data_IF_432739804567
#
_entry.id   IF_432739804567
#
_cell.length_a   1.000
_cell.length_b   1.000
_cell.length_c   1.000
_cell.angle_alpha   90.00
_cell.angle_beta   90.00
_cell.angle_gamma   90.00
#
_symmetry.space_group_name_H-M   'P 1'
#
loop_
_entity.id
_entity.type
_entity.pdbx_description
1 polymer ?
#
# COMPACT_ATOMS: atom_id res chain seq x y z
N UNK A 1 -11.95 26.95 -0.75
CA UNK A 1 -12.61 26.54 0.43
C UNK A 1 -13.99 25.40 0.49
N UNK A 2 -14.38 24.53 0.80
CA UNK A 2 -15.59 23.95 0.05
C UNK A 2 -16.75 24.88 -0.24
N UNK A 3 -17.32 24.75 -0.76
CA UNK A 3 -18.94 25.59 -1.22
C UNK A 3 -19.53 25.23 0.80
N UNK A 4 -20.59 26.33 1.13
CA UNK A 4 -21.01 26.15 2.83
C UNK A 4 -22.20 24.81 2.77
N UNK A 5 -21.90 23.33 1.97
CA UNK A 5 -23.16 22.71 1.68
C UNK A 5 -22.88 21.44 3.28
N UNK A 6 -23.51 20.71 3.90
CA UNK A 6 -23.71 19.63 4.43
C UNK A 6 -22.60 18.52 3.67
N UNK A 7 -21.51 17.93 3.61
CA UNK A 7 -20.83 16.91 3.25
C UNK A 7 -21.81 15.46 3.58
N UNK A 8 -21.84 15.28 2.47
CA UNK A 8 -22.22 13.25 2.12
C UNK A 8 -21.82 12.82 2.72
N UNK A 9 -21.63 12.30 4.44
CA UNK A 9 -21.05 10.94 4.88
C UNK A 9 -21.31 9.95 4.05
N UNK A 10 -20.12 9.17 3.43
CA UNK A 10 -19.90 7.78 3.16
C UNK A 10 -19.48 7.27 4.22
N UNK A 11 -20.30 6.15 5.00
CA UNK A 11 -20.21 5.25 6.00
C UNK A 11 -19.49 4.06 4.88
N UNK A 12 -18.20 3.60 5.58
CA UNK A 12 -17.58 2.58 5.34
C UNK A 12 -17.70 1.25 5.99
N UNK A 13 -17.86 0.17 5.30
CA UNK A 13 -17.97 -0.71 6.25
C UNK A 13 -16.68 -1.69 6.27
N UNK A 14 -15.82 -1.10 7.36
CA UNK A 14 -14.94 -1.92 7.59
C UNK A 14 -14.54 -2.78 7.65
N UNK A 15 -15.76 -3.75 8.32
CA UNK A 15 -15.21 -4.75 7.95
C UNK A 15 -15.37 -5.53 6.74
N UNK A 16 -16.41 -5.39 6.01
CA UNK A 16 -16.21 -5.48 4.37
C UNK A 16 -15.49 -5.33 4.24
N UNK A 17 -14.62 -4.10 4.71
CA UNK A 17 -13.04 -3.80 3.66
C UNK A 17 -11.84 -4.49 3.87
N UNK A 18 -11.62 -4.97 5.29
CA UNK A 18 -10.70 -5.82 5.71
C UNK A 18 -10.75 -7.07 4.50
N UNK A 19 -11.82 -8.09 4.40
CA UNK A 19 -12.50 -8.92 3.77
C UNK A 19 -11.90 -9.17 2.45
N UNK A 20 -12.40 -7.81 1.74
CA UNK A 20 -12.03 -7.29 0.31
C UNK A 20 -10.55 -7.57 0.18
N UNK A 21 -9.59 -6.63 1.58
CA UNK A 21 -8.39 -6.41 1.05
C UNK A 21 -7.51 -7.85 1.21
N UNK A 22 -8.14 -8.87 2.22
CA UNK A 22 -7.60 -9.85 2.23
C UNK A 22 -7.63 -10.81 0.99
N UNK A 23 -8.98 -11.08 0.34
CA UNK A 23 -9.08 -11.16 -0.70
C UNK A 23 -8.58 -11.32 -2.22
N UNK A 24 -8.08 -10.09 -2.08
CA UNK A 24 -7.60 -9.38 -2.94
C UNK A 24 -5.99 -9.30 -3.10
N UNK A 25 -5.33 -9.04 -1.34
CA UNK A 25 -3.94 -9.89 -1.51
C UNK A 25 -3.42 -11.38 -1.76
N UNK A 26 -4.69 -11.81 -1.28
CA UNK A 26 -4.44 -13.53 -1.35
C UNK A 26 -4.57 -13.97 -3.24
N UNK A 27 -5.10 -12.90 -3.88
CA UNK A 27 -4.97 -13.53 -5.45
C UNK A 27 -3.89 -12.43 -5.89
N UNK A 28 -3.42 -11.50 -5.74
CA UNK A 28 -2.59 -10.79 -6.32
C UNK A 28 -1.32 -11.65 -6.12
N UNK A 29 -1.21 -12.12 -4.52
CA UNK A 29 0.08 -13.11 -4.17
C UNK A 29 -0.14 -13.66 -5.47
N UNK A 30 -1.14 -15.27 -4.92
CA UNK A 30 -1.33 -16.12 -6.34
C UNK A 30 -1.13 -15.72 -7.51
N UNK A 31 -1.60 -14.94 -8.23
CA UNK A 31 -1.18 -14.64 -9.51
C UNK A 31 0.35 -14.12 -10.11
N UNK A 32 0.79 -13.17 -8.89
CA UNK A 32 2.16 -12.64 -9.23
C UNK A 32 3.09 -13.83 -9.08
N UNK A 33 2.79 -14.56 -8.09
CA UNK A 33 4.17 -15.92 -8.05
C UNK A 33 3.77 -16.34 -9.24
N UNK A 34 2.63 -17.12 -9.76
CA UNK A 34 1.94 -17.62 -10.84
C UNK A 34 2.65 -17.21 -12.21
N UNK A 35 2.38 -15.57 -12.03
CA UNK A 35 3.31 -15.23 -13.94
C UNK A 35 4.60 -15.12 -13.62
N UNK A 36 5.58 -14.81 -12.59
CA UNK A 36 7.03 -14.98 -11.99
C UNK A 36 7.11 -16.53 -12.18
N UNK A 37 6.67 -17.57 -12.20
CA UNK A 37 6.80 -18.86 -12.45
C UNK A 37 6.81 -19.40 -13.68
N UNK A 38 5.79 -18.99 -14.14
CA UNK A 38 5.66 -19.29 -15.69
C UNK A 38 6.97 -18.74 -16.69
N UNK A 39 7.22 -17.49 -16.02
CA UNK A 39 8.17 -16.44 -17.11
C UNK A 39 9.26 -17.19 -16.32
N UNK A 40 9.99 -17.33 -15.68
CA UNK A 40 11.26 -17.78 -15.56
C UNK A 40 11.60 -18.94 -15.06
N UNK A 41 10.53 -20.02 -15.27
CA UNK A 41 10.39 -21.36 -14.45
C UNK A 41 11.53 -21.36 -13.46
N UNK A 42 11.63 -20.50 -11.97
CA UNK A 42 13.08 -20.82 -11.32
C UNK A 42 11.87 -21.39 -10.30
N UNK A 43 12.28 -22.26 -10.00
CA UNK A 43 11.66 -22.34 -8.32
C UNK A 43 12.33 -23.58 -7.96
N UNK A 44 13.70 -23.50 -6.75
CA UNK A 44 14.02 -23.86 -6.01
C UNK A 44 13.70 -23.68 -4.12
N UNK A 45 13.09 -24.75 -3.95
CA UNK A 45 12.78 -25.40 -2.22
C UNK A 45 14.21 -25.56 -2.01
N UNK A 46 14.45 -24.34 -0.69
CA UNK A 46 15.60 -24.59 -0.12
C UNK A 46 15.29 -23.63 1.94
N UNK A 47 15.87 -24.62 2.45
CA UNK A 47 15.19 -23.77 3.93
C UNK A 47 15.99 -22.39 3.86
N UNK A 48 17.25 -22.60 3.93
CA UNK A 48 17.86 -21.00 4.17
C UNK A 48 17.53 -19.79 3.61
N UNK A 49 17.52 -20.03 2.06
CA UNK A 49 16.83 -18.62 1.06
C UNK A 49 15.68 -18.54 1.40
N UNK A 50 14.64 -19.26 2.39
CA UNK A 50 13.36 -18.96 2.81
C UNK A 50 13.21 -18.47 3.81
N UNK A 51 14.05 -18.57 4.81
CA UNK A 51 14.22 -17.94 6.25
C UNK A 51 14.71 -16.37 5.67
N UNK A 52 15.74 -16.59 4.92
CA UNK A 52 16.86 -15.01 4.61
C UNK A 52 15.45 -14.35 3.69
N UNK A 53 14.80 -14.92 2.88
CA UNK A 53 13.97 -14.43 2.24
C UNK A 53 12.99 -13.60 3.15
N UNK A 54 12.30 -14.70 4.12
CA UNK A 54 11.55 -14.04 5.05
C UNK A 54 11.49 -12.68 5.92
N UNK A 55 12.91 -13.10 6.76
CA UNK A 55 13.44 -11.71 6.98
C UNK A 55 13.46 -10.08 6.43
N UNK A 56 14.52 -10.48 5.10
CA UNK A 56 14.38 -9.62 4.11
C UNK A 56 12.58 -9.38 3.39
N UNK A 57 11.45 -9.99 3.37
CA UNK A 57 10.50 -9.61 3.47
C UNK A 57 9.75 -8.04 4.67
N UNK A 58 10.35 -9.26 5.74
CA UNK A 58 9.61 -8.69 7.14
C UNK A 58 10.32 -6.94 6.90
N UNK A 59 11.55 -6.85 6.87
CA UNK A 59 12.14 -5.47 6.68
C UNK A 59 11.61 -4.57 5.59
N UNK A 60 11.82 -5.52 4.32
CA UNK A 60 11.41 -4.34 3.13
C UNK A 60 9.75 -3.81 3.33
N UNK A 61 8.94 -4.93 3.84
CA UNK A 61 7.66 -4.20 4.11
C UNK A 61 7.32 -3.11 5.52
N UNK A 62 7.85 -3.33 6.66
CA UNK A 62 8.21 -2.28 7.43
C UNK A 62 8.55 -0.81 6.59
N UNK A 63 9.79 -0.77 5.81
CA UNK A 63 10.32 0.01 5.45
C UNK A 63 9.34 0.69 4.07
N UNK A 64 8.60 0.04 3.59
CA UNK A 64 7.25 0.27 2.32
C UNK A 64 6.44 1.06 2.94
N UNK A 65 5.80 0.16 4.14
CA UNK A 65 4.57 0.37 4.67
C UNK A 65 4.77 1.84 5.52
N UNK A 66 6.21 2.44 5.90
CA UNK A 66 6.45 3.91 6.29
C UNK A 66 6.14 4.81 4.88
N UNK A 67 6.59 4.57 3.87
CA UNK A 67 6.48 4.84 2.33
C UNK A 67 5.18 5.21 1.92
N UNK A 68 4.17 4.06 2.17
CA UNK A 68 3.09 4.20 1.82
C UNK A 68 2.37 5.24 2.43
N UNK A 69 2.23 5.40 3.67
CA UNK A 69 1.62 6.07 4.27
C UNK A 69 2.14 7.68 4.30
N UNK A 70 3.59 7.39 3.66
CA UNK A 70 4.23 9.26 3.30
C UNK A 70 3.46 9.42 2.38
N UNK A 71 3.47 8.39 1.13
CA UNK A 71 2.87 8.70 -0.23
C UNK A 71 1.42 9.44 -0.21
N UNK A 72 0.74 9.09 1.14
CA UNK A 72 -0.40 9.68 1.22
C UNK A 72 -0.56 10.56 1.64
N UNK A 73 0.48 11.11 2.17
CA UNK A 73 0.64 12.57 2.50
C UNK A 73 0.62 13.75 1.51
N UNK A 74 1.75 13.27 0.80
CA UNK A 74 2.19 13.63 -0.30
C UNK A 74 1.47 14.07 -1.60
N UNK A 75 0.01 13.08 -1.63
CA UNK A 75 -1.00 12.92 -2.09
C UNK A 75 -2.24 13.87 -1.71
N UNK A 76 -1.81 14.30 -0.29
CA UNK A 76 -3.08 15.13 -0.08
C UNK A 76 -2.14 16.67 -0.19
N UNK A 77 -0.93 16.77 -0.07
CA UNK A 77 -0.49 18.21 -0.48
C UNK A 77 -0.60 18.46 -1.96
N UNK A 78 -0.40 17.61 -2.98
CA UNK A 78 -0.51 17.52 -4.36
C UNK A 78 -1.86 17.63 -4.58
N UNK A 79 -2.74 17.06 -4.17
CA UNK A 79 -4.03 16.90 -5.08
C UNK A 79 -5.05 17.81 -3.63
N UNK A 80 -5.17 17.73 -2.51
CA UNK A 80 -6.02 18.30 -1.95
C UNK A 80 -5.54 19.77 -1.97
N UNK A 81 -3.92 20.05 -2.28
CA UNK A 81 -3.71 21.48 -1.55
C UNK A 81 -3.75 22.15 -0.16
N UNK A 82 -3.66 20.88 0.31
CA UNK A 82 -3.33 21.06 2.00
C UNK A 82 -1.84 21.58 2.46
N UNK A 83 -1.76 22.63 3.43
CA UNK A 83 -0.42 22.77 3.49
C UNK A 83 -0.05 22.03 4.83
N UNK A 84 1.36 21.51 4.94
CA UNK A 84 2.08 20.72 5.60
C UNK A 84 1.40 20.61 7.20
N UNK A 85 1.69 21.42 7.73
CA UNK A 85 1.19 22.13 8.91
C UNK A 85 -0.53 21.01 9.60
N UNK A 86 -0.69 20.82 8.46
CA UNK A 86 -2.50 20.28 8.84
C UNK A 86 -2.42 18.94 8.60
N UNK A 87 -1.04 18.22 8.18
CA UNK A 87 -0.86 16.89 8.24
C UNK A 87 -0.77 16.08 9.73
N UNK A 88 -0.76 14.90 9.75
CA UNK A 88 -0.36 14.03 10.88
C UNK A 88 -0.13 12.53 10.45
N UNK A 89 1.18 12.22 10.77
CA UNK A 89 2.18 10.92 10.39
C UNK A 89 1.90 10.12 11.50
N UNK A 90 2.06 8.97 11.80
CA UNK A 90 1.67 8.27 13.22
C UNK A 90 2.30 6.60 12.98
N UNK A 91 2.05 5.95 14.26
CA UNK A 91 2.11 4.41 14.56
C UNK A 91 0.85 4.65 15.42
N UNK A 92 0.36 4.04 15.34
CA UNK A 92 -0.69 3.37 16.25
C UNK A 92 -0.28 2.04 16.75
N UNK A 93 0.72 1.58 17.69
CA UNK A 93 1.41 0.17 18.03
C UNK A 93 0.04 -0.46 18.51
N UNK A 94 -1.33 -0.07 19.27
CA UNK A 94 -2.07 -0.81 19.69
C UNK A 94 -3.32 -1.49 18.53
N UNK A 95 -3.31 -0.76 17.38
CA UNK A 95 -3.96 -1.24 15.91
C UNK A 95 -2.96 -1.48 15.07
N UNK A 96 -1.45 -1.52 15.65
CA UNK A 96 -0.33 -2.35 15.08
C UNK A 96 -0.13 -1.74 13.66
N UNK A 97 -0.84 -0.28 13.47
CA UNK A 97 -0.84 0.64 11.87
C UNK A 97 0.25 1.49 12.26
N UNK A 98 0.59 1.54 10.43
CA UNK A 98 1.07 3.18 10.62
C UNK A 98 -0.32 3.95 9.77
N UNK A 99 0.13 5.27 10.07
CA UNK A 99 -1.34 6.46 9.75
C UNK A 99 -1.02 7.64 8.93
N UNK A 100 -1.81 8.25 8.64
CA UNK A 100 -1.42 9.16 7.71
C UNK A 100 -2.65 10.01 7.42
N UNK A 101 -2.98 10.87 7.30
CA UNK A 101 -3.86 11.76 7.62
C UNK A 101 -4.08 13.65 7.51
N UNK A 102 -4.84 13.95 7.52
CA UNK A 102 -5.15 15.52 7.80
C UNK A 102 -6.38 16.36 8.56
N UNK A 103 -6.17 17.29 9.19
CA UNK A 103 -7.51 17.99 9.85
C UNK A 103 -8.08 18.71 8.69
N UNK A 104 -7.89 19.23 7.44
CA UNK A 104 -8.70 19.85 6.41
C UNK A 104 -9.89 19.00 5.65
N UNK A 105 -10.34 19.30 5.24
CA UNK A 105 -11.27 18.60 4.69
C UNK A 105 -10.64 18.84 3.27
N UNK A 106 -11.08 17.02 2.33
CA UNK A 106 -10.72 17.15 0.92
C UNK A 106 -11.76 16.43 0.02
N UNK A 107 -11.92 17.15 -1.01
CA UNK A 107 -13.12 17.07 -2.11
C UNK A 107 -12.47 15.24 -2.56
N UNK A 108 -13.85 14.51 -2.75
CA UNK A 108 -13.50 12.85 -3.07
C UNK A 108 -13.02 12.69 -4.12
N UNK A 109 -12.60 13.81 -5.45
CA UNK A 109 -11.61 13.40 -6.32
C UNK A 109 -10.19 13.56 -5.72
N UNK A 110 -9.93 14.29 -5.08
CA UNK A 110 -9.08 14.91 -4.28
C UNK A 110 -8.64 13.60 -3.69
N UNK A 111 -9.14 13.04 -2.58
CA UNK A 111 -8.75 12.19 -1.61
C UNK A 111 -8.74 10.84 -2.83
N UNK A 112 -9.76 10.51 -3.37
CA UNK A 112 -9.02 9.24 -4.36
C UNK A 112 -7.66 9.28 -5.04
N UNK A 113 -7.50 10.45 -5.38
CA UNK A 113 -5.94 10.29 -6.14
C UNK A 113 -5.12 10.61 -4.88
N UNK A 114 -5.24 10.69 -3.43
CA UNK A 114 -4.32 10.91 -2.71
C UNK A 114 -4.05 9.66 -1.91
N UNK A 115 -5.35 8.70 -1.97
CA UNK A 115 -4.89 7.08 -2.20
C UNK A 115 -4.38 6.45 -2.68
N UNK A 116 -4.54 6.77 -4.26
CA UNK A 116 -4.40 5.93 -5.02
C UNK A 116 -2.71 6.42 -5.55
N UNK A 117 -2.01 7.26 -4.80
CA UNK A 117 -0.42 7.10 -4.81
C UNK A 117 0.46 6.15 -4.44
N UNK A 118 -0.43 5.84 -3.12
CA UNK A 118 0.88 4.65 -2.64
C UNK A 118 0.55 3.14 -3.50
N UNK A 119 -0.79 3.55 -3.74
CA UNK A 119 -1.13 1.79 -4.62
C UNK A 119 0.50 1.95 -6.01
N UNK A 120 0.17 2.86 -6.57
CA UNK A 120 1.50 3.18 -7.57
C UNK A 120 2.54 2.89 -7.42
N UNK A 121 3.09 3.81 -5.83
CA UNK A 121 4.50 3.91 -5.89
C UNK A 121 5.14 3.01 -4.86
N UNK A 122 4.94 2.61 -3.90
CA UNK A 122 4.84 1.20 -3.12
C UNK A 122 4.04 -0.19 -3.24
N UNK A 123 3.30 -0.42 -4.27
CA UNK A 123 2.63 -1.12 -4.85
C UNK A 123 3.50 -2.01 -6.12
N UNK A 124 2.35 -1.38 -7.47
CA UNK A 124 3.15 -1.26 -8.75
C UNK A 124 4.63 -1.27 -8.69
N UNK A 125 5.14 -0.01 -8.67
CA UNK A 125 6.63 -0.32 -8.95
C UNK A 125 7.62 -1.04 -8.52
N UNK A 126 7.42 -1.85 -6.94
CA UNK A 126 8.08 -2.33 -6.95
C UNK A 126 7.87 -3.19 -6.90
N UNK A 127 6.43 -4.46 -7.51
CA UNK A 127 5.99 -5.54 -8.46
C UNK A 127 6.90 -4.93 -9.85
N UNK A 128 6.74 -4.33 -10.48
CA UNK A 128 7.37 -4.33 -11.45
C UNK A 128 9.10 -4.41 -11.51
N UNK A 129 9.97 -3.92 -10.62
CA UNK A 129 11.00 -4.05 -10.40
C UNK A 129 11.20 -5.17 -9.62
N UNK A 130 10.13 -5.92 -9.33
CA UNK A 130 10.26 -7.44 -8.81
C UNK A 130 10.35 -8.84 -9.54
N UNK A 131 9.25 -8.15 -11.34
CA UNK A 131 9.76 -9.16 -12.07
C UNK A 131 10.77 -8.56 -12.86
N UNK A 132 11.39 -7.43 -13.14
CA UNK A 132 12.48 -7.08 -14.04
C UNK A 132 13.66 -7.74 -13.38
N UNK A 133 14.14 -7.67 -12.07
CA UNK A 133 15.02 -8.32 -11.13
C UNK A 133 15.15 -9.44 -10.87
N UNK A 134 13.67 -10.51 -11.17
CA UNK A 134 13.44 -11.57 -10.97
C UNK A 134 13.50 -12.05 -8.96
N UNK A 135 12.93 -10.96 -8.24
CA UNK A 135 12.82 -10.68 -6.71
C UNK A 135 11.66 -11.38 -6.78
N UNK A 136 11.24 -12.08 -6.04
CA UNK A 136 10.04 -12.70 -5.66
C UNK A 136 9.25 -11.98 -4.71
N UNK A 137 10.93 -11.63 -3.86
CA UNK A 137 10.22 -10.62 -2.27
C UNK A 137 9.54 -9.04 -2.45
N UNK A 138 10.31 -8.82 -3.49
CA UNK A 138 9.97 -7.72 -4.30
C UNK A 138 8.20 -7.69 -5.00
N UNK A 139 8.11 -8.69 -5.28
CA UNK A 139 6.81 -8.97 -6.29
C UNK A 139 5.59 -9.45 -4.70
N UNK A 140 6.01 -9.94 -3.98
CA UNK A 140 5.52 -10.15 -2.65
C UNK A 140 5.43 -8.59 -2.10
N UNK A 141 5.72 -8.36 -1.77
CA UNK A 141 5.95 -6.51 -0.78
C UNK A 141 4.78 -5.64 -1.35
N UNK A 142 4.92 -5.32 -3.28
CA UNK A 142 4.23 -4.94 -3.96
C UNK A 142 2.60 -5.35 -3.87
N UNK A 143 3.02 -7.04 -3.53
CA UNK A 143 1.10 -7.25 -3.83
C UNK A 143 0.56 -6.73 -2.62
N UNK A 144 1.43 -7.25 -1.59
CA UNK A 144 0.73 -6.74 0.18
C UNK A 144 0.25 -5.60 0.26
N UNK A 145 1.26 -4.34 -0.45
CA UNK A 145 1.37 -2.85 -0.48
C UNK A 145 0.27 -2.04 -1.64
N UNK A 146 -0.53 -3.01 -2.19
CA UNK A 146 -1.34 -2.32 -3.65
C UNK A 146 -3.18 -2.96 -2.56
N UNK A 147 -3.12 -3.92 -2.07
CA UNK A 147 -4.49 -3.80 -1.28
C UNK A 147 -4.79 -3.02 -0.56
N UNK A 148 -3.70 -2.35 -0.09
CA UNK A 148 -3.72 -1.45 1.28
C UNK A 148 -3.48 -2.25 2.51
#
# INVERSE_FOLDING_TARGET
MLPNKEPIVIELDIKKLMIDNIVITSGLVILFTAIQYICFKDFHFSFWPIVGGTVLFVILYIIFIMLHEAFHLIGFMLFGKVPLESLKYGINLELGVAYATTTKPLYNHAMKRALLLPFWMTGVLPTIAGFYFNSTILILVGAFLMAG
#
